data_IF_616851403571
#
_entry.id   IF_616851403571
#
_cell.length_a   1.000
_cell.length_b   1.000
_cell.length_c   1.000
_cell.angle_alpha   90.00
_cell.angle_beta   90.00
_cell.angle_gamma   90.00
#
_symmetry.space_group_name_H-M   'P 1'
#
loop_
_entity.id
_entity.type
_entity.pdbx_description
1 polymer ?
#
# COMPACT_ATOMS: atom_id res chain seq x y z
N UNK A 1 -29.35 -34.34 19.05
CA UNK A 1 -29.77 -33.20 18.82
C UNK A 1 -29.18 -32.73 17.58
N UNK A 2 -29.75 -31.73 16.89
CA UNK A 2 -29.19 -30.66 15.81
C UNK A 2 -28.48 -29.43 16.51
N UNK A 3 -27.47 -29.03 16.05
CA UNK A 3 -26.92 -28.36 16.58
C UNK A 3 -26.97 -26.93 15.63
N UNK A 4 -27.93 -26.11 15.92
CA UNK A 4 -27.95 -25.13 14.72
C UNK A 4 -26.88 -23.99 14.92
N UNK A 5 -26.28 -23.49 13.78
CA UNK A 5 -25.33 -22.06 13.91
C UNK A 5 -26.23 -20.68 14.16
N UNK A 6 -25.99 -20.18 15.10
CA UNK A 6 -26.65 -18.55 14.83
C UNK A 6 -25.65 -18.03 14.06
N UNK A 7 -26.75 -17.27 13.14
CA UNK A 7 -26.46 -16.48 12.16
C UNK A 7 -26.88 -15.03 12.17
N UNK A 8 -26.35 -13.87 12.51
CA UNK A 8 -26.69 -12.66 12.25
C UNK A 8 -27.01 -12.00 10.86
N UNK A 9 -27.85 -11.17 10.81
CA UNK A 9 -28.19 -10.46 9.76
C UNK A 9 -27.48 -9.50 9.66
N UNK A 10 -26.71 -9.02 8.93
CA UNK A 10 -25.98 -7.20 9.02
C UNK A 10 -27.16 -6.70 7.90
N UNK A 11 -26.96 -5.75 8.44
CA UNK A 11 -27.92 -4.38 6.81
C UNK A 11 -27.27 -3.79 6.19
N UNK A 12 -25.90 -3.70 6.45
CA UNK A 12 -25.11 -3.28 5.87
C UNK A 12 -23.86 -3.10 5.04
N UNK A 13 -23.07 -3.30 4.09
CA UNK A 13 -21.86 -3.60 4.09
C UNK A 13 -20.91 -2.15 4.15
N UNK A 14 -19.77 -2.68 4.22
CA UNK A 14 -18.46 -1.89 4.40
C UNK A 14 -18.12 -1.82 2.96
N UNK A 15 -18.00 0.10 2.78
CA UNK A 15 -17.69 1.04 1.93
C UNK A 15 -16.73 -0.21 0.66
N UNK A 16 -16.80 -0.41 -0.61
CA UNK A 16 -15.68 -0.58 -1.58
C UNK A 16 -14.61 0.39 -2.10
N UNK A 17 -13.16 0.52 -1.70
CA UNK A 17 -12.51 1.33 -2.43
C UNK A 17 -11.86 0.25 -3.20
N UNK A 18 -11.41 1.12 -4.65
CA UNK A 18 -10.43 0.36 -5.35
C UNK A 18 -9.08 1.15 -5.46
N UNK A 19 -8.06 0.74 -5.47
CA UNK A 19 -7.13 2.09 -5.65
C UNK A 19 -6.08 1.56 -7.09
N UNK A 20 -5.60 2.49 -7.76
CA UNK A 20 -5.33 2.12 -8.45
C UNK A 20 -6.24 2.38 -9.90
N UNK A 21 -5.18 2.82 -10.90
CA UNK A 21 -6.09 2.64 -12.32
C UNK A 21 -5.45 2.20 -14.03
N UNK A 22 -5.66 1.13 -14.50
CA UNK A 22 -5.14 0.93 -15.63
C UNK A 22 -5.40 1.81 -16.75
N UNK A 23 -4.84 1.44 -17.76
CA UNK A 23 -4.85 2.08 -19.00
C UNK A 23 -5.93 2.09 -19.80
N UNK A 24 -7.18 0.92 -19.86
CA UNK A 24 -8.57 1.73 -19.96
C UNK A 24 -9.33 2.34 -18.53
N UNK A 25 -8.79 3.07 -18.34
CA UNK A 25 -9.34 3.94 -16.94
C UNK A 25 -8.45 5.19 -16.80
N UNK A 26 -7.65 5.30 -17.88
CA UNK A 26 -6.71 6.37 -17.90
C UNK A 26 -5.41 6.41 -16.64
N UNK A 27 -4.81 5.33 -16.03
CA UNK A 27 -3.95 5.25 -15.35
C UNK A 27 -2.99 4.67 -16.47
N UNK A 28 -1.79 4.38 -15.75
CA UNK A 28 -0.61 3.22 -15.76
C UNK A 28 -0.74 2.34 -15.05
N UNK A 29 -0.87 1.75 -14.04
CA UNK A 29 -0.99 0.33 -13.09
C UNK A 29 -0.97 -0.59 -13.60
N UNK A 30 -0.48 -1.45 -14.07
CA UNK A 30 -0.78 -2.98 -14.79
C UNK A 30 -1.79 -3.51 -14.22
N UNK A 31 -2.21 -3.21 -12.69
CA UNK A 31 -2.86 -4.05 -11.72
C UNK A 31 -3.70 -2.84 -10.46
N UNK A 32 -4.72 -3.05 -10.09
CA UNK A 32 -6.04 -2.70 -9.25
C UNK A 32 -6.17 -3.76 -7.88
N UNK A 33 -6.01 -2.74 -7.13
CA UNK A 33 -5.98 -3.43 -5.45
C UNK A 33 -8.46 -2.98 -5.15
N UNK A 34 -8.39 -3.61 -4.61
CA UNK A 34 -10.12 -3.31 -4.31
C UNK A 34 -9.77 -3.73 -2.87
N UNK A 35 -10.73 -3.47 -1.73
CA UNK A 35 -10.65 -3.38 -0.41
C UNK A 35 -12.27 -3.05 -0.02
N UNK A 36 -12.32 -3.66 0.88
CA UNK A 36 -13.89 -3.46 1.69
C UNK A 36 -14.78 -4.32 1.07
N UNK A 37 -16.18 -4.09 0.97
CA UNK A 37 -17.23 -4.65 0.53
C UNK A 37 -17.38 -5.78 1.60
N UNK A 38 -16.93 -5.89 2.62
CA UNK A 38 -17.57 -6.85 3.77
C UNK A 38 -19.01 -6.67 4.08
N UNK A 39 -19.80 -7.52 4.29
CA UNK A 39 -21.25 -7.90 4.85
C UNK A 39 -21.56 -8.87 5.89
N UNK A 40 -20.34 -9.16 6.72
CA UNK A 40 -19.98 -9.86 7.57
C UNK A 40 -18.57 -9.32 8.75
N UNK A 41 -19.02 -10.32 10.41
CA UNK A 41 -17.74 -9.73 10.71
C UNK A 41 -16.19 -10.50 10.26
N UNK A 42 -14.99 -10.09 10.61
CA UNK A 42 -14.04 -11.02 9.90
C UNK A 42 -13.99 -12.50 9.81
N UNK A 43 -13.96 -13.11 8.54
CA UNK A 43 -14.40 -13.89 8.47
C UNK A 43 -15.33 -15.03 8.50
N UNK A 44 -16.16 -14.58 8.94
CA UNK A 44 -17.46 -14.85 9.43
C UNK A 44 -17.97 -15.33 7.84
N UNK A 45 -18.06 -16.33 6.97
CA UNK A 45 -18.42 -15.85 5.47
C UNK A 45 -20.02 -16.86 5.91
N UNK A 46 -20.03 -17.63 6.55
CA UNK A 46 -20.99 -18.12 7.21
C UNK A 46 -22.74 -17.71 7.17
N UNK A 47 -22.20 -16.27 7.01
CA UNK A 47 -23.48 -15.27 7.56
C UNK A 47 -23.47 -14.22 7.13
N UNK A 48 -22.27 -13.59 6.11
CA UNK A 48 -22.32 -12.56 4.33
C UNK A 48 -20.92 -13.24 4.07
N UNK A 49 -21.23 -11.65 3.18
CA UNK A 49 -19.75 -11.87 2.00
C UNK A 49 -18.45 -11.26 2.34
N UNK A 50 -17.61 -11.19 2.41
CA UNK A 50 -16.30 -10.49 2.04
C UNK A 50 -15.77 -10.67 0.97
N UNK A 51 -15.72 -10.07 -0.08
CA UNK A 51 -15.49 -10.36 -1.58
C UNK A 51 -14.20 -9.72 -1.61
N UNK A 52 -13.19 -9.16 -1.06
CA UNK A 52 -12.07 -8.39 -1.15
C UNK A 52 -11.28 -8.97 0.03
N UNK A 53 -10.52 -9.97 0.06
CA UNK A 53 -9.02 -10.22 1.26
C UNK A 53 -8.68 -8.83 1.53
N UNK A 54 -7.99 -8.95 2.85
CA UNK A 54 -7.24 -7.80 2.98
C UNK A 54 -5.81 -7.98 2.69
N UNK A 55 -5.19 -6.91 2.32
CA UNK A 55 -3.90 -6.30 1.34
C UNK A 55 -2.81 -5.55 2.56
N UNK A 56 -1.74 -6.09 2.23
CA UNK A 56 -0.55 -5.30 2.87
C UNK A 56 0.20 -4.50 1.97
N UNK A 57 0.51 -3.46 2.45
CA UNK A 57 1.53 -2.58 1.91
C UNK A 57 2.67 -2.54 1.86
N UNK A 58 3.84 -2.78 1.32
CA UNK A 58 5.04 -2.50 1.58
C UNK A 58 5.77 -1.15 1.68
N UNK A 59 5.68 -0.51 2.85
CA UNK A 59 6.46 0.75 3.08
C UNK A 59 7.91 0.89 2.67
N UNK A 60 7.62 2.17 1.65
CA UNK A 60 9.30 2.57 1.16
C UNK A 60 9.22 4.02 1.18
N UNK A 61 10.28 4.91 1.86
CA UNK A 61 10.85 6.44 2.53
C UNK A 61 11.50 6.86 0.98
N UNK A 62 11.01 7.85 0.67
CA UNK A 62 11.74 9.17 -0.30
C UNK A 62 13.62 9.27 0.10
N UNK A 63 13.63 9.00 1.34
CA UNK A 63 15.23 9.18 2.03
C UNK A 63 15.63 7.84 2.47
N UNK A 64 16.72 7.67 2.71
CA UNK A 64 17.10 6.84 3.78
C UNK A 64 16.29 6.78 5.55
N UNK A 65 15.84 5.73 5.64
CA UNK A 65 15.46 6.10 7.08
C UNK A 65 16.81 5.95 7.87
N UNK A 66 16.72 6.91 8.90
CA UNK A 66 17.80 7.71 10.04
C UNK A 66 17.64 6.40 11.09
N UNK A 67 16.42 6.29 11.53
CA UNK A 67 15.55 5.86 12.89
C UNK A 67 15.56 4.43 12.64
N UNK A 68 15.60 3.92 11.52
CA UNK A 68 14.83 2.19 11.92
C UNK A 68 16.19 1.44 12.53
N UNK A 69 15.78 0.14 13.02
CA UNK A 69 16.82 -1.05 13.29
C UNK A 69 17.58 -1.60 12.70
N UNK A 70 18.95 -1.94 12.86
CA UNK A 70 19.41 -2.70 11.71
C UNK A 70 18.72 -4.24 11.39
N UNK A 71 17.90 -4.80 11.89
CA UNK A 71 17.07 -5.64 11.43
C UNK A 71 15.65 -5.14 10.52
N UNK A 72 15.91 -4.02 10.72
CA UNK A 72 14.62 -3.71 9.62
C UNK A 72 15.27 -3.09 8.43
N UNK A 73 16.48 -2.46 8.61
CA UNK A 73 17.22 -2.05 7.20
C UNK A 73 17.91 -3.18 6.13
N UNK A 74 18.12 -4.21 7.14
CA UNK A 74 19.22 -5.49 6.53
C UNK A 74 17.99 -5.97 5.23
N UNK A 75 16.65 -6.15 4.95
CA UNK A 75 16.63 -6.89 3.42
C UNK A 75 16.64 -5.60 2.74
N UNK A 76 16.71 -4.85 2.81
CA UNK A 76 16.46 -3.38 2.24
C UNK A 76 17.68 -2.62 2.07
N UNK A 77 19.22 -3.33 2.72
CA UNK A 77 20.50 -2.47 2.61
C UNK A 77 20.97 -1.65 1.43
N UNK A 78 20.52 -2.41 0.09
CA UNK A 78 21.42 -2.06 -1.36
C UNK A 78 20.27 -1.33 -1.49
N UNK A 79 19.64 -0.77 -0.94
CA UNK A 79 18.22 0.01 -2.02
C UNK A 79 17.72 1.30 -0.94
N UNK A 80 17.99 0.77 0.35
CA UNK A 80 17.35 1.98 1.30
C UNK A 80 17.59 3.50 0.59
N UNK A 81 19.03 3.98 0.01
CA UNK A 81 18.70 4.91 -0.55
C UNK A 81 18.58 5.36 -1.90
N UNK A 82 18.06 4.63 -2.40
CA UNK A 82 17.50 4.39 -3.56
C UNK A 82 15.74 4.40 -3.84
N UNK A 83 14.75 5.08 -3.95
CA UNK A 83 13.40 4.64 -3.44
C UNK A 83 13.27 4.04 -4.83
N UNK A 84 13.50 4.04 -5.78
CA UNK A 84 12.94 3.07 -6.80
C UNK A 84 13.41 2.17 -7.15
N UNK A 85 14.63 1.74 -6.83
CA UNK A 85 15.15 0.14 -6.56
C UNK A 85 14.71 -0.39 -5.49
N UNK A 86 14.47 0.49 -4.19
CA UNK A 86 13.63 -0.77 -3.56
C UNK A 86 12.16 -0.36 -4.01
N UNK A 87 11.12 0.32 -4.30
CA UNK A 87 10.06 0.39 -5.05
C UNK A 87 9.97 -1.26 -6.10
N UNK A 88 11.02 -1.48 -6.80
CA UNK A 88 11.29 -2.83 -7.62
C UNK A 88 11.36 -3.64 -7.00
N UNK A 89 12.40 -3.87 -5.97
CA UNK A 89 13.04 -4.96 -4.95
C UNK A 89 11.24 -4.96 -4.21
N UNK A 90 10.63 -4.54 -3.22
CA UNK A 90 9.09 -4.73 -2.58
C UNK A 90 7.97 -5.34 -3.68
N UNK A 91 8.60 -5.07 -4.99
CA UNK A 91 7.36 -5.90 -5.96
C UNK A 91 8.30 -6.88 -6.92
N UNK A 92 9.07 -7.11 -6.84
CA UNK A 92 9.73 -8.48 -7.64
C UNK A 92 10.59 -9.27 -6.64
N UNK A 93 11.05 -9.14 -5.62
CA UNK A 93 11.36 -10.14 -4.75
C UNK A 93 10.33 -10.54 -3.76
N UNK A 94 9.98 -9.40 -3.13
CA UNK A 94 9.08 -9.31 -2.27
C UNK A 94 7.48 -9.62 -2.69
N UNK A 95 7.26 -9.67 -4.08
CA UNK A 95 5.84 -9.78 -4.28
C UNK A 95 4.64 -8.66 -4.04
N UNK A 96 5.34 -7.48 -3.21
CA UNK A 96 4.20 -6.47 -2.73
C UNK A 96 3.16 -6.48 -4.51
N UNK A 97 1.48 -6.07 -3.86
CA UNK A 97 0.58 -6.00 -4.72
C UNK A 97 0.44 -4.80 -4.53
N UNK A 98 0.64 -3.61 -3.30
CA UNK A 98 0.20 -2.65 -3.04
C UNK A 98 1.88 -1.89 -2.35
N UNK A 99 1.92 -0.86 -2.45
CA UNK A 99 2.94 0.16 -2.28
C UNK A 99 2.38 0.94 -1.22
N UNK A 100 3.04 1.81 -0.07
CA UNK A 100 3.21 2.75 0.44
C UNK A 100 4.23 3.75 0.55
N UNK A 101 4.44 4.55 0.03
CA UNK A 101 5.71 5.67 -0.59
C UNK A 101 5.27 6.62 0.67
N UNK A 102 6.13 7.25 2.16
CA UNK A 102 5.21 7.76 2.75
C UNK A 102 6.98 9.45 2.82
N UNK A 103 6.81 10.56 1.82
CA UNK A 103 7.37 11.15 1.70
C UNK A 103 8.15 12.01 2.69
N UNK A 104 8.80 11.27 3.77
CA UNK A 104 9.43 11.85 4.76
C UNK A 104 10.84 12.71 4.58
N UNK A 105 11.15 12.83 3.50
CA UNK A 105 12.21 13.64 3.15
C UNK A 105 12.07 14.94 2.89
N UNK A 106 10.77 15.11 2.98
CA UNK A 106 9.93 17.15 2.85
C UNK A 106 9.62 17.69 4.23
N UNK A 107 9.98 16.62 5.05
CA UNK A 107 9.65 16.99 6.71
C UNK A 107 10.98 18.28 6.97
N UNK A 108 10.62 19.31 7.54
CA UNK A 108 11.69 20.07 7.80
C UNK A 108 13.23 20.13 8.41
N UNK A 109 12.79 19.24 9.28
CA UNK A 109 14.09 18.08 10.17
C UNK A 109 14.94 17.53 9.42
N UNK A 110 14.41 16.33 8.78
CA UNK A 110 14.67 15.71 8.12
C UNK A 110 15.71 16.05 6.10
N UNK A 111 15.06 16.67 5.54
CA UNK A 111 15.38 16.97 4.85
C UNK A 111 14.84 17.89 3.79
N UNK A 112 13.82 18.73 4.19
CA UNK A 112 12.87 20.21 3.44
C UNK A 112 13.32 20.29 2.28
N UNK A 113 12.65 18.78 1.89
CA UNK A 113 12.68 18.72 0.02
C UNK A 113 11.31 19.66 -0.35
N UNK A 114 11.68 20.16 -1.29
CA UNK A 114 10.94 20.47 -2.48
C UNK A 114 9.67 19.66 -2.87
N UNK A 115 8.56 20.07 -2.88
CA UNK A 115 7.28 19.75 -3.40
C UNK A 115 7.70 18.99 -4.77
N UNK A 116 8.17 19.83 -5.58
CA UNK A 116 8.36 19.15 -7.03
C UNK A 116 9.73 17.76 -7.02
N UNK A 117 10.80 17.78 -5.73
CA UNK A 117 12.03 16.67 -5.54
C UNK A 117 10.39 15.39 -5.44
N UNK A 118 9.58 16.44 -4.65
CA UNK A 118 8.49 14.56 -4.28
C UNK A 118 7.76 13.92 -4.81
N UNK A 119 7.24 15.16 -5.73
CA UNK A 119 6.81 14.63 -7.13
C UNK A 119 7.52 14.17 -8.04
N UNK A 120 8.45 14.55 -7.85
CA UNK A 120 9.67 13.89 -8.93
C UNK A 120 9.52 12.23 -9.16
N UNK A 121 10.31 12.46 -7.59
CA UNK A 121 10.09 10.99 -6.57
C UNK A 121 9.45 9.51 -7.06
N UNK A 122 7.91 10.49 -6.80
CA UNK A 122 6.41 9.46 -6.76
C UNK A 122 6.52 9.23 -8.48
N UNK A 123 6.70 10.03 -9.33
CA UNK A 123 7.00 9.76 -10.68
C UNK A 123 8.03 8.98 -11.21
N UNK A 124 8.94 9.00 -10.60
CA UNK A 124 9.86 7.82 -11.15
C UNK A 124 9.84 6.58 -10.26
N UNK A 125 8.86 6.28 -9.51
CA UNK A 125 8.20 5.39 -8.67
C UNK A 125 7.32 4.36 -9.53
N UNK A 126 6.47 5.73 -10.10
CA UNK A 126 5.52 4.96 -10.61
C UNK A 126 5.38 4.66 -12.39
N UNK A 127 6.82 5.21 -12.78
CA UNK A 127 7.39 4.66 -13.95
C UNK A 127 8.17 3.48 -13.98
N UNK A 128 9.05 3.14 -12.90
CA UNK A 128 9.10 2.08 -12.26
C UNK A 128 8.63 0.66 -12.12
N UNK A 129 7.37 0.80 -11.35
CA UNK A 129 6.82 -0.31 -10.80
C UNK A 129 4.82 -0.25 -11.90
N UNK A 130 4.49 -1.53 -11.77
CA UNK A 130 2.83 -1.38 -12.31
C UNK A 130 1.54 -1.47 -11.16
N UNK A 131 2.10 -1.46 -9.86
CA UNK A 131 1.11 -2.05 -8.80
C UNK A 131 1.06 -0.48 -8.18
N UNK A 132 -0.71 -0.31 -7.58
CA UNK A 132 -1.03 0.50 -6.83
C UNK A 132 -0.07 1.07 -6.04
N UNK A 133 0.10 3.18 -5.70
CA UNK A 133 1.04 3.55 -4.64
C UNK A 133 -0.46 4.49 -4.05
N UNK A 134 0.34 3.93 -2.96
CA UNK A 134 -0.40 5.36 -1.49
C UNK A 134 0.42 6.08 -1.50
N UNK A 135 0.13 7.30 -1.64
CA UNK A 135 1.52 8.85 -1.14
C UNK A 135 0.88 8.98 0.07
N UNK A 136 1.58 9.18 1.08
CA UNK A 136 1.82 9.34 2.40
C UNK A 136 2.37 11.05 2.63
N UNK A 137 2.26 11.61 3.72
CA UNK A 137 3.24 12.55 3.87
C UNK A 137 3.92 12.60 4.74
N UNK A 138 4.70 13.86 4.93
CA UNK A 138 5.49 13.38 6.23
C UNK A 138 4.89 13.77 7.63
N UNK A 139 4.31 14.04 7.78
CA UNK A 139 3.08 14.33 8.83
C UNK A 139 3.12 15.98 10.04
N UNK A 140 3.79 17.22 8.97
CA UNK A 140 3.46 18.23 9.08
C UNK A 140 2.68 18.86 8.28
#
# INVERSE_FOLDING_TARGET
MGVELVKEKWSNAINTVTIGATKEEGGTRTSKVTVGGASTLPYLFGEGDMPNKPVVAMEILDIEPVDWPAVLKEPFKDVLNNPVEWAKRCVNEYKAKLLCLKLQGIHPDFGDASADKAAACVKSILEAVGVPLIVLGCGD
#
